data_IF_316734937454
#
_entry.id   IF_316734937454
#
_cell.length_a   1.000
_cell.length_b   1.000
_cell.length_c   1.000
_cell.angle_alpha   90.00
_cell.angle_beta   90.00
_cell.angle_gamma   90.00
#
_symmetry.space_group_name_H-M   'P 1'
#
loop_
_entity.id
_entity.type
_entity.pdbx_description
1 polymer ?
#
# COMPACT_ATOMS: atom_id res chain seq x y z
N UNK A 1 2.33 -12.93 -6.22
CA UNK A 1 2.28 -13.74 -5.13
C UNK A 1 3.41 -14.27 -4.54
N UNK A 2 4.16 -15.22 -4.97
CA UNK A 2 5.47 -15.65 -4.37
C UNK A 2 6.93 -14.05 -4.26
N UNK A 3 6.66 -13.44 -5.62
CA UNK A 3 7.04 -12.23 -5.20
C UNK A 3 7.22 -11.38 -3.95
N UNK A 4 5.87 -11.59 -3.38
CA UNK A 4 5.47 -10.49 -2.19
C UNK A 4 6.17 -11.10 -0.80
N UNK A 5 6.01 -12.76 -0.86
CA UNK A 5 6.42 -13.34 -0.02
C UNK A 5 8.36 -13.02 0.11
N UNK A 6 8.71 -13.05 -0.92
CA UNK A 6 9.83 -13.18 -1.04
C UNK A 6 10.84 -11.51 -0.94
N UNK A 7 9.52 -10.48 -1.37
CA UNK A 7 9.65 -9.38 -1.24
C UNK A 7 11.42 -8.59 -0.93
N UNK A 8 11.21 -8.32 0.10
CA UNK A 8 12.54 -7.95 0.92
C UNK A 8 14.04 -8.56 0.17
N UNK A 9 14.19 -10.06 0.27
CA UNK A 9 15.41 -11.12 -0.91
C UNK A 9 15.38 -10.38 -1.79
N UNK A 10 14.36 -10.52 -2.69
CA UNK A 10 14.28 -9.96 -4.25
C UNK A 10 14.45 -8.73 -4.66
N UNK A 11 14.41 -7.33 -3.29
CA UNK A 11 14.64 -6.13 -3.49
C UNK A 11 15.86 -5.71 -4.35
N UNK A 12 15.14 -4.92 -5.57
CA UNK A 12 16.42 -4.43 -6.56
C UNK A 12 16.57 -2.77 -6.37
N UNK A 13 15.42 -2.42 -5.89
CA UNK A 13 14.54 -0.90 -6.10
C UNK A 13 13.59 -0.44 -5.43
N UNK A 14 13.65 0.63 -4.80
CA UNK A 14 11.86 1.36 -5.10
C UNK A 14 11.09 1.08 -5.80
N UNK A 15 9.95 0.55 -5.72
CA UNK A 15 9.03 0.63 -6.77
C UNK A 15 7.91 1.14 -6.47
N UNK A 16 7.26 2.93 -6.45
CA UNK A 16 6.18 2.93 -5.80
C UNK A 16 6.22 3.68 -4.75
N UNK A 17 5.55 3.82 -3.50
CA UNK A 17 5.55 4.55 -2.45
C UNK A 17 5.26 3.70 -1.24
N UNK A 18 5.55 4.12 0.08
CA UNK A 18 5.35 3.58 1.46
C UNK A 18 5.00 4.19 2.52
N UNK A 19 3.93 4.26 2.64
CA UNK A 19 2.61 5.21 4.21
C UNK A 19 3.55 4.40 5.56
N UNK A 20 4.03 4.68 6.47
CA UNK A 20 3.78 4.12 7.78
C UNK A 20 3.80 4.91 8.71
N UNK A 21 3.50 4.07 10.02
CA UNK A 21 2.89 4.59 10.94
C UNK A 21 4.13 5.96 11.68
N UNK A 22 5.31 5.47 11.70
CA UNK A 22 6.44 6.20 11.52
C UNK A 22 6.01 7.81 10.76
N UNK A 23 5.51 7.58 9.60
CA UNK A 23 5.70 8.96 8.69
C UNK A 23 3.66 9.80 8.97
N UNK A 24 3.05 9.44 9.74
CA UNK A 24 1.93 10.44 10.43
C UNK A 24 1.83 11.26 10.72
N UNK A 25 1.09 12.31 10.07
CA UNK A 25 1.08 13.91 9.96
C UNK A 25 2.26 14.25 8.96
N UNK A 26 2.82 13.79 8.01
CA UNK A 26 3.32 13.81 6.96
C UNK A 26 3.00 13.59 5.89
N UNK A 27 1.94 12.99 5.22
CA UNK A 27 1.70 11.93 4.05
C UNK A 27 1.67 12.84 2.97
N UNK A 28 1.07 14.01 3.39
CA UNK A 28 0.59 15.21 2.34
C UNK A 28 1.69 15.74 1.92
N UNK A 29 2.80 15.86 2.64
CA UNK A 29 4.22 16.44 2.67
C UNK A 29 5.08 14.84 1.29
N UNK A 30 5.02 13.70 1.83
CA UNK A 30 5.53 12.89 1.43
C UNK A 30 5.16 12.38 -0.38
N UNK A 31 3.93 12.79 -0.64
CA UNK A 31 3.12 12.91 -1.78
C UNK A 31 4.42 13.55 -2.94
N UNK A 32 4.81 14.85 -2.14
CA UNK A 32 5.78 15.72 -3.27
C UNK A 32 7.14 14.88 -3.75
N UNK A 33 7.04 13.82 -3.23
CA UNK A 33 8.37 12.96 -3.49
C UNK A 33 7.90 12.02 -5.10
N UNK A 34 6.49 12.23 -5.31
CA UNK A 34 5.96 11.85 -6.55
C UNK A 34 6.09 12.98 -7.40
N UNK A 35 7.14 12.93 -8.69
CA UNK A 35 6.76 13.89 -9.45
C UNK A 35 5.69 14.11 -10.72
N UNK A 36 4.79 13.51 -10.91
CA UNK A 36 4.02 12.60 -11.72
C UNK A 36 2.34 12.79 -11.16
N UNK A 37 1.34 13.37 -11.57
CA UNK A 37 0.08 13.46 -11.60
C UNK A 37 -0.63 12.23 -11.73
N UNK A 38 -0.68 11.14 -11.18
CA UNK A 38 -1.31 9.94 -11.38
C UNK A 38 -2.90 10.03 -11.58
N UNK A 39 -3.45 9.32 -12.63
CA UNK A 39 -4.69 8.86 -12.67
C UNK A 39 -5.61 8.20 -12.07
N UNK A 40 -4.35 7.07 -11.43
CA UNK A 40 -4.95 5.40 -10.92
C UNK A 40 -4.06 5.26 -9.95
N UNK A 41 -4.04 5.17 -8.54
CA UNK A 41 -3.92 4.67 -7.44
C UNK A 41 -4.12 3.26 -7.06
N UNK A 42 -3.16 2.65 -6.70
CA UNK A 42 -3.63 1.12 -5.82
C UNK A 42 -2.99 0.98 -4.94
N UNK A 43 -3.42 0.63 -3.77
CA UNK A 43 -2.83 1.12 -2.35
C UNK A 43 -3.58 -0.52 -1.89
N UNK A 44 -2.51 -1.08 -1.25
CA UNK A 44 -2.70 -2.19 -0.26
C UNK A 44 -2.12 -1.80 1.17
N UNK A 45 -2.56 -2.96 2.47
CA UNK A 45 -2.26 -2.96 3.54
C UNK A 45 -1.33 -4.29 4.25
N UNK A 46 -1.31 -4.82 2.45
CA UNK A 46 -0.27 -6.21 2.97
C UNK A 46 -1.59 -7.79 3.66
N UNK A 47 -2.43 -6.81 3.75
CA UNK A 47 -2.93 -7.67 5.27
C UNK A 47 -3.94 -8.84 4.47
N UNK A 48 -4.21 -9.20 3.63
CA UNK A 48 -4.94 -10.50 3.20
C UNK A 48 -4.41 -10.75 1.42
N UNK A 49 -2.89 -11.13 1.63
CA UNK A 49 -2.51 -11.31 -0.06
C UNK A 49 -3.11 -12.73 -0.93
N UNK A 50 -4.07 -12.36 -1.87
CA UNK A 50 -4.64 -13.34 -2.21
C UNK A 50 -4.85 -14.51 -1.45
N UNK A 51 -4.25 -15.88 -1.31
CA UNK A 51 -4.57 -16.96 -0.64
C UNK A 51 -3.55 -17.20 0.25
N UNK A 52 -2.61 -16.24 0.18
CA UNK A 52 -1.07 -16.55 0.80
C UNK A 52 -1.23 -15.37 2.43
N UNK A 53 -2.27 -14.86 2.59
CA UNK A 53 -2.23 -14.38 4.27
C UNK A 53 -1.61 -12.42 3.87
N UNK A 54 -1.29 -12.12 5.23
CA UNK A 54 -0.49 -11.00 5.96
C UNK A 54 0.62 -11.18 5.35
N UNK A 55 1.70 -10.28 3.84
CA UNK A 55 2.52 -9.97 3.88
C UNK A 55 3.26 -8.86 4.17
N UNK A 56 2.61 -7.79 5.08
CA UNK A 56 2.72 -6.84 5.54
C UNK A 56 3.90 -6.02 4.34
N UNK A 57 4.42 -4.98 4.44
CA UNK A 57 5.16 -4.25 3.40
C UNK A 57 5.54 -5.08 2.12
N UNK A 58 5.80 -6.71 2.20
CA UNK A 58 5.72 -7.12 0.95
C UNK A 58 4.68 -7.21 0.11
N UNK A 59 3.53 -6.68 0.48
CA UNK A 59 2.76 -6.38 -0.50
C UNK A 59 2.94 -6.08 -1.40
N UNK A 60 3.13 -4.94 -1.53
CA UNK A 60 3.52 -3.77 -2.64
C UNK A 60 3.82 -4.24 -4.00
N UNK A 61 4.29 -5.71 -3.73
CA UNK A 61 4.09 -6.86 -5.30
C UNK A 61 2.39 -6.75 -5.97
N UNK A 62 1.71 -6.66 -5.55
CA UNK A 62 0.52 -6.31 -5.71
C UNK A 62 -0.18 -5.01 -6.41
N UNK A 63 0.21 -4.18 -5.86
CA UNK A 63 -0.44 -2.86 -6.63
C UNK A 63 0.52 -2.23 -7.93
N UNK A 64 1.89 -3.38 -7.61
CA UNK A 64 3.13 -3.34 -9.24
C UNK A 64 2.09 -3.85 -10.06
N UNK A 65 1.87 -4.97 -9.99
CA UNK A 65 1.32 -6.04 -10.95
C UNK A 65 -0.36 -5.70 -11.28
N UNK A 66 -1.32 -5.35 -10.95
CA UNK A 66 -2.52 -4.54 -11.09
C UNK A 66 -2.11 -3.14 -12.05
N UNK A 67 -1.19 -2.57 -11.33
CA UNK A 67 -1.05 -1.10 -12.32
C UNK A 67 -0.58 -1.84 -13.78
N UNK A 68 0.73 -2.37 -13.62
CA UNK A 68 0.93 -3.37 -15.13
C UNK A 68 -0.34 -3.35 -15.97
N UNK A 69 -1.50 -4.39 -15.33
CA UNK A 69 -2.62 -5.31 -16.18
C UNK A 69 -3.00 -3.87 -16.20
N UNK A 70 -3.91 -2.35 -15.57
CA UNK A 70 -4.03 -1.22 -15.52
C UNK A 70 -3.52 -0.48 -17.17
N UNK A 71 -2.46 -1.10 -17.26
CA UNK A 71 -1.25 0.03 -18.17
C UNK A 71 -1.75 -1.40 -19.88
N UNK A 72 -1.41 -2.32 -19.75
CA UNK A 72 -1.71 -2.89 -20.73
C UNK A 72 -3.17 -3.42 -21.28
N UNK A 73 -4.15 -4.07 -20.36
CA UNK A 73 -5.67 -3.75 -20.67
C UNK A 73 -6.75 -2.86 -20.14
N UNK A 74 -5.78 -1.71 -19.65
CA UNK A 74 -6.80 -0.42 -19.55
C UNK A 74 -6.29 0.33 -20.11
N UNK A 75 -5.49 0.61 -20.60
CA UNK A 75 -5.05 1.99 -21.76
C UNK A 75 -4.38 2.55 -20.31
N UNK A 76 -3.91 3.00 -18.98
CA UNK A 76 -3.55 3.97 -18.47
C UNK A 76 -2.26 4.23 -19.00
N UNK A 77 -2.10 5.25 -19.02
CA UNK A 77 -0.48 5.70 -19.04
C UNK A 77 0.53 5.32 -18.02
N UNK A 78 1.56 4.87 -18.57
CA UNK A 78 2.38 4.17 -17.05
C UNK A 78 2.76 5.02 -16.41
N UNK A 79 3.47 6.58 -16.79
CA UNK A 79 3.59 7.84 -16.05
C UNK A 79 2.85 8.10 -15.14
N UNK A 80 1.32 7.54 -15.25
CA UNK A 80 -0.09 8.27 -14.53
C UNK A 80 -0.39 7.09 -13.73
N UNK A 81 0.43 6.44 -13.14
CA UNK A 81 0.03 4.98 -12.23
C UNK A 81 0.53 4.96 -11.04
N UNK A 82 0.52 4.87 -9.87
CA UNK A 82 1.41 4.89 -8.32
C UNK A 82 0.74 3.56 -7.60
N UNK A 83 1.62 2.71 -7.72
CA UNK A 83 1.62 2.17 -6.44
C UNK A 83 2.05 2.48 -5.45
N UNK A 84 0.82 1.93 -4.40
CA UNK A 84 1.09 2.42 -2.87
C UNK A 84 1.15 1.27 -2.08
N UNK A 85 2.14 1.42 -0.99
CA UNK A 85 1.71 0.27 0.13
C UNK A 85 1.59 1.18 1.43
N UNK A 86 0.41 0.58 2.52
CA UNK A 86 0.25 1.01 3.79
C UNK A 86 0.85 0.21 4.20
N UNK A 87 2.23 0.50 5.64
CA UNK A 87 2.82 -0.14 6.30
C UNK A 87 2.05 -0.43 7.75
N UNK A 88 0.63 -0.46 7.91
CA UNK A 88 -0.09 -0.33 9.33
C UNK A 88 1.04 -1.38 9.77
N UNK A 89 1.83 -2.52 10.02
CA UNK A 89 2.64 -3.56 10.51
C UNK A 89 1.78 -4.72 9.78
N UNK A 90 2.43 -5.35 10.92
CA UNK A 90 2.05 -7.14 10.30
C UNK A 90 2.11 -7.73 11.38
N UNK A 91 0.98 -8.80 11.79
CA UNK A 91 0.48 -9.46 12.68
C UNK A 91 1.42 -11.71 12.24
N UNK A 92 1.90 -11.25 11.41
CA UNK A 92 2.99 -12.18 10.72
C UNK A 92 3.99 -12.86 11.79
N UNK A 93 4.98 -13.23 12.31
CA UNK A 93 5.79 -13.60 13.04
C UNK A 93 6.89 -13.77 12.49
N UNK A 94 6.87 -14.38 11.35
CA UNK A 94 7.73 -14.96 10.41
C UNK A 94 8.52 -13.57 9.73
N UNK A 95 7.24 -12.63 9.33
CA UNK A 95 8.35 -11.60 8.44
C UNK A 95 8.42 -10.52 10.30
N UNK A 96 7.98 -10.59 10.94
CA UNK A 96 8.48 -10.05 12.16
C UNK A 96 9.90 -10.21 12.47
N UNK A 97 10.60 -11.74 12.63
CA UNK A 97 11.60 -12.26 12.86
C UNK A 97 12.56 -12.08 11.38
N UNK A 98 12.14 -11.72 10.56
CA UNK A 98 12.94 -12.17 9.07
C UNK A 98 13.78 -10.78 9.35
N UNK A 99 15.20 -11.09 9.62
CA UNK A 99 16.19 -9.62 9.10
C UNK A 99 15.89 -8.93 7.95
N UNK A 100 15.53 -9.46 6.41
CA UNK A 100 15.58 -8.66 5.44
C UNK A 100 13.81 -8.53 5.13
N UNK A 101 13.17 -8.38 5.83
CA UNK A 101 11.99 -8.08 6.07
C UNK A 101 11.88 -6.30 6.05
N UNK A 102 11.32 -5.76 5.22
CA UNK A 102 11.95 -4.44 4.17
C UNK A 102 10.68 -2.88 5.32
N UNK A 103 9.20 -3.99 5.89
CA UNK A 103 8.66 -2.91 6.37
C UNK A 103 9.22 -2.75 8.11
N UNK A 104 7.85 -2.27 8.57
CA UNK A 104 7.78 -1.84 10.18
C UNK A 104 7.55 -3.36 11.02
N UNK A 105 8.00 -3.72 11.78
CA UNK A 105 8.40 -4.46 12.59
C UNK A 105 7.09 -4.18 13.96
N UNK A 106 6.56 -3.77 13.70
CA UNK A 106 5.33 -3.28 14.65
C UNK A 106 4.22 -4.24 14.23
N UNK A 107 3.07 -5.13 15.23
CA UNK A 107 2.04 -5.93 15.31
C UNK A 107 1.50 -5.15 14.27
N UNK A 108 -0.34 -5.47 13.87
CA UNK A 108 -1.07 -4.51 13.27
C UNK A 108 -1.79 -3.86 13.83
N UNK A 109 -1.91 -2.17 13.70
CA UNK A 109 -2.74 -1.66 13.75
C UNK A 109 -4.59 -1.98 13.77
N UNK A 110 -5.42 -1.13 15.01
CA UNK A 110 -6.21 -1.69 15.25
C UNK A 110 -7.25 -0.42 15.42
N UNK A 111 -8.71 -0.92 15.53
CA UNK A 111 -9.70 0.26 15.49
C UNK A 111 -8.99 1.69 15.64
N UNK A 112 -9.52 3.02 15.95
CA UNK A 112 -8.80 4.17 15.99
C UNK A 112 -7.23 4.21 15.46
N UNK A 113 -6.36 3.67 15.18
CA UNK A 113 -5.44 4.07 15.14
C UNK A 113 -5.08 3.70 13.39
N UNK A 114 -5.73 2.75 13.13
CA UNK A 114 -5.99 2.13 11.60
C UNK A 114 -6.80 3.12 11.05
N UNK A 115 -7.87 3.50 11.27
CA UNK A 115 -8.81 4.39 10.65
C UNK A 115 -8.08 5.68 11.22
N UNK A 116 -7.50 6.32 11.78
CA UNK A 116 -6.81 7.39 11.56
C UNK A 116 -5.48 7.41 10.47
N UNK A 117 -4.63 6.63 10.16
CA UNK A 117 -4.28 6.28 9.51
C UNK A 117 -4.85 6.37 8.07
N UNK A 118 -5.71 5.56 7.38
CA UNK A 118 -6.47 5.30 6.09
C UNK A 118 -7.02 6.98 5.75
N UNK A 119 -7.31 7.58 7.29
CA UNK A 119 -7.77 9.03 6.48
C UNK A 119 -7.17 9.84 5.92
N UNK A 120 -6.14 9.86 6.90
CA UNK A 120 -4.71 10.82 6.72
C UNK A 120 -4.31 10.59 5.32
N UNK A 121 -4.43 9.57 4.85
CA UNK A 121 -3.75 9.32 3.13
C UNK A 121 -4.63 9.79 2.77
N UNK A 122 -6.10 8.99 2.46
CA UNK A 122 -7.24 9.60 2.23
C UNK A 122 -7.25 11.01 1.57
N UNK A 123 -6.98 12.00 2.78
CA UNK A 123 -7.35 13.53 2.71
C UNK A 123 -6.07 13.86 2.09
N UNK A 124 -4.92 13.43 2.47
CA UNK A 124 -3.76 13.54 1.66
C UNK A 124 -3.54 13.66 0.23
N UNK A 125 -4.47 12.52 -0.06
CA UNK A 125 -4.11 12.26 -1.71
C UNK A 125 -5.74 13.09 -1.98
N UNK A 126 -6.75 13.12 -1.48
CA UNK A 126 -7.28 14.11 -2.17
C UNK A 126 -7.52 15.30 -2.11
N UNK A 127 -6.55 15.93 -1.24
CA UNK A 127 -6.25 17.31 -1.41
C UNK A 127 -5.36 17.08 -2.37
N UNK A 128 -4.13 16.46 -2.66
CA UNK A 128 -3.25 16.73 -3.84
C UNK A 128 -3.73 16.66 -5.33
N UNK A 129 -4.52 14.85 -5.25
CA UNK A 129 -5.04 14.68 -6.57
C UNK A 129 -6.13 14.28 -6.45
N UNK A 130 -7.40 15.31 -6.22
CA UNK A 130 -8.73 15.16 -6.38
C UNK A 130 -9.33 14.58 -7.11
N UNK A 131 -8.80 14.38 -9.04
CA UNK A 131 -9.09 13.55 -9.55
C UNK A 131 -9.02 11.97 -9.64
N UNK A 132 -8.20 11.96 -8.90
CA UNK A 132 -7.36 10.29 -8.80
C UNK A 132 -8.19 9.17 -8.59
N UNK A 133 -8.07 8.56 -9.35
CA UNK A 133 -9.05 6.97 -8.91
C UNK A 133 -7.92 6.20 -7.62
N UNK A 134 -8.92 5.97 -6.57
CA UNK A 134 -7.95 5.33 -5.52
C UNK A 134 -8.63 3.82 -5.35
N UNK A 135 -7.64 2.61 -5.63
CA UNK A 135 -8.21 1.35 -5.57
C UNK A 135 -7.82 0.62 -4.47
N UNK A 136 -8.69 -0.16 -3.28
CA UNK A 136 -7.60 -0.65 -2.66
C UNK A 136 -7.95 -2.07 -3.09
N UNK A 137 -7.03 -2.65 -2.60
CA UNK A 137 -6.64 -4.57 -2.95
C UNK A 137 -5.81 -4.78 -1.61
N UNK A 138 -6.70 -6.29 -1.99
CA UNK A 138 -6.14 -7.06 -0.73
C UNK A 138 -5.83 -6.71 0.72
N UNK A 139 -6.38 -5.95 1.39
CA UNK A 139 -6.83 -5.54 2.29
C UNK A 139 -7.57 -6.46 3.34
N UNK A 140 -7.65 -6.37 4.38
CA UNK A 140 -8.32 -7.44 5.46
C UNK A 140 -9.63 -7.46 5.16
N UNK A 141 -10.35 -8.31 5.42
CA UNK A 141 -12.17 -8.34 4.94
C UNK A 141 -12.74 -7.43 5.51
N UNK A 142 -12.40 -6.95 7.02
CA UNK A 142 -12.99 -6.50 8.18
C UNK A 142 -13.02 -4.41 7.59
N UNK A 143 -11.58 -4.65 7.11
CA UNK A 143 -10.99 -3.16 6.93
C UNK A 143 -11.85 -2.79 5.33
N UNK A 144 -11.77 -3.72 4.30
CA UNK A 144 -12.21 -3.70 2.88
C UNK A 144 -13.84 -3.76 3.30
N UNK A 145 -14.63 -3.89 3.79
CA UNK A 145 -15.95 -3.75 4.09
C UNK A 145 -16.36 -2.50 5.13
N UNK A 146 -15.31 -2.32 5.87
CA UNK A 146 -15.84 -0.85 6.79
C UNK A 146 -15.22 0.31 5.82
N UNK A 147 -14.61 0.16 4.39
CA UNK A 147 -13.90 1.44 3.67
C UNK A 147 -14.50 1.55 2.65
N UNK A 148 -15.45 0.39 2.37
CA UNK A 148 -16.48 0.15 0.95
C UNK A 148 -17.82 1.07 1.54
N UNK A 149 -18.01 1.30 2.85
CA UNK A 149 -19.04 1.89 3.81
C UNK A 149 -19.30 3.41 3.64
N UNK A 150 -18.10 3.73 4.20
CA UNK A 150 -17.55 4.94 4.75
C UNK A 150 -17.41 5.93 3.19
#
# INVERSE_FOLDING_TARGET
>A
GEACQKFGQIFSGPSGMFFSIADRGNFRRMLDNWLEVPDIIVCTDGGRILGLGDQGAGGMGIPIGKLQLYVVGGGFHPRKTLPITLDVGTDRQSLLDDPFYLGLKYQRLTGKDHEDFVDEFMEAVHDKWPKCVIQFEDFQSEWALYYLQK
#
